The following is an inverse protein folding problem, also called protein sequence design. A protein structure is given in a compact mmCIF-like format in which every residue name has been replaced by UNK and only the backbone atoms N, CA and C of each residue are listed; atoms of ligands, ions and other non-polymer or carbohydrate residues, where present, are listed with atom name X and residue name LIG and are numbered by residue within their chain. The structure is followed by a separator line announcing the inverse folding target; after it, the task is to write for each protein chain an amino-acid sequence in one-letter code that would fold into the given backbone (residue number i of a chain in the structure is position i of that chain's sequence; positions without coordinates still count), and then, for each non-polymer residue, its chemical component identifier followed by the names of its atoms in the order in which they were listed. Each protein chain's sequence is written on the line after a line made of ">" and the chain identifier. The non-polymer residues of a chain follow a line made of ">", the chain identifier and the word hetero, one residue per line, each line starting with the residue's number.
data_IF_053386798800
#
_entry.id   IF_053386798800
#
_cell.length_a   1.000
_cell.length_b   1.000
_cell.length_c   1.000
_cell.angle_alpha   90.00
_cell.angle_beta   90.00
_cell.angle_gamma   90.00
#
_symmetry.space_group_name_H-M   'P 1'
#
loop_
_entity.id
_entity.type
_entity.pdbx_description
1 polymer ?
#
# COMPACT_ATOMS: atom_id res chain seq x y z
N UNK A 1 -11.73 -20.89 -24.30
CA UNK A 1 -12.17 -19.60 -23.82
C UNK A 1 -13.29 -20.33 -22.51
N UNK A 2 -13.08 -19.27 -21.32
CA UNK A 2 -14.64 -19.12 -20.82
C UNK A 2 -15.33 -18.14 -21.02
N UNK A 3 -16.78 -18.58 -21.39
CA UNK A 3 -17.42 -17.28 -21.42
C UNK A 3 -17.37 -16.11 -20.57
N UNK A 4 -17.41 -15.02 -21.33
CA UNK A 4 -17.33 -13.68 -20.38
C UNK A 4 -18.81 -13.72 -19.62
N UNK A 5 -18.48 -13.29 -17.98
CA UNK A 5 -19.81 -12.92 -17.62
C UNK A 5 -20.32 -11.60 -18.17
N UNK A 6 -21.72 -11.23 -17.55
CA UNK A 6 -22.80 -10.16 -18.10
C UNK A 6 -21.76 -9.26 -17.37
N UNK A 7 -21.51 -9.41 -15.97
CA UNK A 7 -20.41 -7.86 -15.97
C UNK A 7 -19.15 -7.60 -16.91
N UNK A 8 -18.41 -8.60 -16.93
CA UNK A 8 -17.04 -8.52 -18.03
C UNK A 8 -17.60 -8.07 -19.01
N UNK A 9 -18.84 -8.50 -19.98
CA UNK A 9 -18.90 -7.51 -20.81
C UNK A 9 -19.60 -6.51 -21.35
N UNK A 10 -20.45 -5.85 -19.79
CA UNK A 10 -20.82 -4.77 -19.52
C UNK A 10 -19.92 -3.93 -19.15
N UNK A 11 -19.05 -4.43 -18.70
CA UNK A 11 -17.56 -3.74 -18.23
C UNK A 11 -16.61 -3.29 -19.65
N UNK A 12 -16.39 -4.04 -20.59
CA UNK A 12 -15.69 -3.93 -21.98
C UNK A 12 -16.57 -3.10 -22.68
N UNK A 13 -17.82 -3.30 -22.45
CA UNK A 13 -19.07 -2.30 -23.92
C UNK A 13 -18.09 -0.60 -23.07
N UNK A 14 -18.43 -0.34 -21.52
CA UNK A 14 -18.65 0.83 -21.07
C UNK A 14 -17.07 1.58 -21.19
N UNK A 15 -15.85 0.74 -21.06
CA UNK A 15 -14.95 1.37 -21.05
C UNK A 15 -13.83 0.63 -22.16
N UNK A 16 -14.03 0.87 -23.37
CA UNK A 16 -13.63 0.87 -24.83
C UNK A 16 -12.07 1.85 -24.56
N UNK A 17 -11.01 0.75 -25.02
CA UNK A 17 -10.16 1.67 -24.95
C UNK A 17 -9.21 1.39 -23.58
N UNK A 18 -9.42 1.02 -22.41
CA UNK A 18 -8.83 0.39 -21.42
C UNK A 18 -8.26 -0.80 -21.30
N UNK A 19 -6.96 -1.09 -21.29
CA UNK A 19 -6.84 -2.27 -21.34
C UNK A 19 -7.47 -2.98 -19.86
N UNK A 20 -8.10 -4.08 -19.93
CA UNK A 20 -9.17 -4.95 -18.77
C UNK A 20 -8.05 -6.39 -19.21
N UNK A 21 -8.38 -6.75 -17.96
CA UNK A 21 -8.13 -8.54 -17.84
C UNK A 21 -8.94 -8.99 -17.02
N UNK A 22 -9.53 -10.10 -17.43
CA UNK A 22 -10.47 -11.22 -16.65
C UNK A 22 -9.98 -12.07 -15.81
N UNK A 23 -10.44 -12.79 -14.78
CA UNK A 23 -9.73 -13.48 -14.03
C UNK A 23 -8.16 -13.45 -13.49
N UNK A 24 -7.58 -12.12 -13.94
CA UNK A 24 -6.60 -11.77 -13.42
C UNK A 24 -6.27 -12.05 -12.04
N UNK A 25 -5.05 -12.94 -11.76
CA UNK A 25 -4.84 -13.34 -10.17
C UNK A 25 -4.17 -12.65 -9.61
N UNK A 26 -4.88 -12.08 -8.20
CA UNK A 26 -4.29 -11.24 -7.58
C UNK A 26 -3.21 -11.19 -6.84
N UNK A 27 -2.21 -12.50 -6.84
CA UNK A 27 -1.53 -13.24 -6.21
C UNK A 27 -0.37 -12.34 -7.19
N UNK A 28 -0.41 -11.79 -8.71
CA UNK A 28 0.69 -11.11 -9.36
C UNK A 28 0.76 -9.75 -9.12
N UNK A 29 -0.25 -8.70 -8.37
CA UNK A 29 -0.61 -8.23 -7.92
C UNK A 29 -0.46 -7.78 -6.47
N UNK A 30 -0.22 -8.42 -5.44
CA UNK A 30 0.30 -8.38 -4.30
C UNK A 30 1.78 -8.74 -3.82
N UNK A 31 2.14 -8.35 -2.94
CA UNK A 31 3.81 -8.44 -2.67
C UNK A 31 3.85 -9.61 -1.50
N UNK A 32 2.28 -10.30 -0.85
CA UNK A 32 2.35 -11.55 -0.47
C UNK A 32 2.15 -12.44 -1.12
N UNK A 33 2.39 -12.84 -2.72
CA UNK A 33 1.56 -13.38 -3.50
C UNK A 33 0.78 -14.69 -3.37
N UNK A 34 -0.48 -14.18 -2.60
CA UNK A 34 -1.92 -14.09 -2.60
C UNK A 34 -3.21 -13.43 -2.77
N UNK A 35 -3.87 -14.56 -3.40
CA UNK A 35 -5.39 -13.61 -3.65
C UNK A 35 -5.24 -14.70 -4.83
N UNK A 36 -6.97 -15.01 -4.72
CA UNK A 36 -7.52 -15.63 -6.01
C UNK A 36 -7.89 -14.67 -7.15
N UNK A 37 -8.24 -15.19 -8.31
CA UNK A 37 -8.42 -14.17 -9.79
C UNK A 37 -9.69 -12.70 -9.44
N UNK A 38 -9.64 -11.53 -9.67
CA UNK A 38 -10.12 -10.70 -9.95
C UNK A 38 -11.07 -10.82 -10.92
N UNK A 39 -12.17 -10.68 -10.90
CA UNK A 39 -13.10 -10.95 -12.19
C UNK A 39 -13.22 -9.88 -13.44
N UNK A 40 -12.74 -8.46 -13.11
CA UNK A 40 -12.03 -7.50 -13.54
C UNK A 40 -11.00 -6.45 -13.45
N UNK A 41 -10.03 -6.47 -13.49
CA UNK A 41 -8.78 -5.86 -13.60
C UNK A 41 -8.46 -4.95 -14.37
N UNK A 42 -9.11 -3.66 -14.52
CA UNK A 42 -8.38 -2.32 -14.46
C UNK A 42 -7.08 -1.58 -14.93
N UNK A 43 -6.74 -1.51 -16.16
CA UNK A 43 -5.18 -0.73 -16.35
C UNK A 43 -5.39 0.48 -16.47
N UNK A 44 -5.46 1.57 -15.72
CA UNK A 44 -5.79 2.78 -16.94
C UNK A 44 -4.39 3.59 -17.20
N UNK A 45 -4.00 4.07 -17.87
CA UNK A 45 -2.70 4.59 -18.34
C UNK A 45 -2.70 5.98 -18.25
N UNK A 46 -3.74 6.99 -18.24
CA UNK A 46 -3.49 8.55 -17.66
C UNK A 46 -4.63 8.32 -16.91
N UNK A 47 -4.71 9.63 -16.36
CA UNK A 47 -5.31 10.34 -15.08
C UNK A 47 -7.06 10.46 -15.79
N UNK A 48 -7.43 10.90 -17.09
CA UNK A 48 -8.91 10.60 -17.45
C UNK A 48 -9.46 9.14 -17.73
N UNK A 49 -8.55 8.43 -18.17
CA UNK A 49 -9.11 7.30 -18.04
C UNK A 49 -9.45 6.57 -16.58
N UNK A 50 -8.65 7.07 -15.56
CA UNK A 50 -8.82 6.87 -14.13
C UNK A 50 -10.57 7.76 -13.91
N UNK A 51 -10.48 9.03 -14.31
CA UNK A 51 -11.61 9.43 -13.92
C UNK A 51 -13.17 8.98 -15.20
N UNK A 52 -12.89 8.21 -16.07
CA UNK A 52 -13.85 7.61 -16.78
C UNK A 52 -14.33 6.57 -15.73
N UNK A 53 -13.23 5.85 -15.71
CA UNK A 53 -13.35 4.06 -14.65
C UNK A 53 -14.09 4.68 -13.32
N UNK A 54 -13.92 5.72 -12.75
CA UNK A 54 -14.74 5.75 -11.72
C UNK A 54 -16.12 6.61 -11.67
N UNK A 55 -16.09 7.80 -12.72
CA UNK A 55 -17.49 8.25 -13.42
C UNK A 55 -18.23 7.07 -13.44
N UNK A 56 -18.02 6.30 -14.60
CA UNK A 56 -19.00 5.38 -15.28
C UNK A 56 -19.23 3.94 -14.51
N UNK A 57 -18.86 3.51 -13.11
CA UNK A 57 -18.64 2.37 -12.31
C UNK A 57 -19.90 2.47 -11.78
N UNK A 58 -20.70 3.40 -11.45
CA UNK A 58 -22.17 3.56 -11.45
C UNK A 58 -23.40 2.92 -12.37
N UNK A 59 -22.46 2.51 -14.11
CA UNK A 59 -23.20 2.11 -14.64
C UNK A 59 -23.22 0.18 -14.54
N UNK A 60 -21.93 0.30 -13.52
CA UNK A 60 -21.92 -1.35 -13.34
C UNK A 60 -22.49 -1.72 -12.11
N UNK A 61 -23.14 -0.45 -11.28
CA UNK A 61 -23.67 -1.10 -10.14
C UNK A 61 -22.32 -1.64 -9.23
N UNK A 62 -21.23 -0.91 -9.72
CA UNK A 62 -20.11 -1.46 -8.50
C UNK A 62 -19.24 -0.18 -8.05
N UNK A 63 -18.75 -0.43 -6.73
CA UNK A 63 -17.63 -0.06 -6.20
C UNK A 63 -16.38 -0.11 -6.48
N UNK A 64 -15.15 0.51 -7.38
CA UNK A 64 -14.20 0.09 -7.98
C UNK A 64 -13.37 0.10 -6.38
N UNK A 65 -12.31 -1.12 -6.48
CA UNK A 65 -11.43 -1.36 -5.45
C UNK A 65 -10.33 -0.47 -6.08
N UNK A 66 -9.47 0.19 -5.68
CA UNK A 66 -7.90 0.90 -6.27
C UNK A 66 -6.84 0.28 -5.40
N UNK A 67 -6.67 -0.57 -6.60
CA UNK A 67 -5.01 -0.84 -5.78
C UNK A 67 -3.71 -0.15 -6.66
N UNK A 68 -2.87 -0.03 -5.60
CA UNK A 68 -1.55 0.59 -5.87
C UNK A 68 -0.10 -0.89 -6.07
N UNK A 69 0.56 -0.64 -5.70
CA UNK A 69 1.41 -1.90 -5.17
C UNK A 69 1.28 -3.11 -5.09
N UNK A 70 -0.06 -2.90 -4.04
CA UNK A 70 -0.66 -4.06 -3.22
C UNK A 70 0.59 -4.88 -1.92
N UNK A 71 1.16 -3.74 -1.93
CA UNK A 71 2.23 -4.02 -0.97
C UNK A 71 1.88 -3.98 0.83
N UNK A 72 0.53 -3.76 0.92
CA UNK A 72 -0.24 -3.42 2.38
C UNK A 72 -1.65 -4.49 2.33
N UNK A 73 -1.50 -5.29 1.13
CA UNK A 73 -3.11 -6.30 0.85
C UNK A 73 -3.03 -7.84 1.42
N UNK A 74 -4.05 -8.21 2.18
CA UNK A 74 -4.07 -9.49 1.98
C UNK A 74 -5.53 -9.77 1.37
N UNK A 75 -5.07 -10.12 0.11
CA UNK A 75 -6.51 -10.53 -1.45
C UNK A 75 -6.93 -12.00 -0.91
N UNK A 76 -8.43 -11.99 -1.03
CA UNK A 76 -8.82 -13.89 -0.37
C UNK A 76 -8.55 -14.75 -1.76
N UNK A 77 -8.82 -15.50 -1.34
CA UNK A 77 -8.35 -17.24 -2.04
C UNK A 77 -9.54 -17.50 -2.90
N UNK A 78 -10.57 -16.92 -2.33
CA UNK A 78 -11.91 -17.34 -3.56
C UNK A 78 -12.05 -16.35 -4.88
N UNK A 79 -10.90 -15.07 -4.88
CA UNK A 79 -10.69 -13.97 -5.45
C UNK A 79 -11.92 -12.92 -5.01
N UNK A 80 -12.38 -11.65 -6.11
CA UNK A 80 -12.78 -10.54 -5.72
C UNK A 80 -14.05 -10.29 -7.02
N UNK A 81 -15.35 -10.20 -6.85
CA UNK A 81 -15.73 -9.54 -8.13
C UNK A 81 -16.19 -8.42 -8.18
N UNK A 82 -16.59 -8.09 -9.47
CA UNK A 82 -16.56 -6.21 -9.61
C UNK A 82 -15.26 -6.19 -10.27
N UNK A 83 -14.87 -4.61 -9.80
CA UNK A 83 -13.61 -3.96 -10.95
C UNK A 83 -12.99 -3.55 -9.74
N UNK A 84 -11.84 -4.11 -9.63
CA UNK A 84 -9.97 -3.47 -10.02
C UNK A 84 -9.34 -2.82 -10.38
N UNK A 85 -9.20 -1.25 -9.92
CA UNK A 85 -8.51 -0.37 -10.71
C UNK A 85 -7.33 -0.04 -10.31
N UNK A 86 -6.13 -0.96 -10.99
CA UNK A 86 -4.69 -1.11 -10.52
C UNK A 86 -3.73 0.23 -10.98
N UNK A 87 -3.11 0.50 -9.97
CA UNK A 87 -2.65 1.96 -10.59
C UNK A 87 -1.44 1.92 -10.45
N UNK A 88 -0.32 0.81 -9.98
CA UNK A 88 1.09 0.52 -10.45
C UNK A 88 1.23 1.08 -11.33
N UNK A 89 0.86 1.05 -12.91
CA UNK A 89 1.58 1.02 -13.81
C UNK A 89 0.93 2.63 -14.31
N UNK A 90 -0.15 3.71 -13.53
CA UNK A 90 -0.57 4.60 -13.92
C UNK A 90 0.11 5.68 -13.15
N UNK A 91 -0.68 6.92 -13.58
CA UNK A 91 -0.17 8.43 -12.42
C UNK A 91 1.00 8.48 -12.58
N UNK A 92 2.08 8.27 -13.50
CA UNK A 92 3.37 8.64 -13.47
C UNK A 92 3.97 10.53 -13.50
N UNK A 93 5.18 10.56 -12.54
CA UNK A 93 5.58 11.43 -13.14
C UNK A 93 6.08 12.42 -11.64
N UNK A 94 7.14 13.63 -12.09
CA UNK A 94 7.73 13.97 -10.89
C UNK A 94 8.31 15.56 -11.45
N UNK A 95 8.15 16.27 -10.64
CA UNK A 95 8.90 17.55 -10.96
C UNK A 95 9.03 18.19 -9.83
N UNK A 96 9.93 19.20 -9.85
CA UNK A 96 9.98 20.44 -9.11
C UNK A 96 9.44 21.25 -9.05
N UNK A 97 8.42 21.90 -8.28
CA UNK A 97 7.82 23.21 -7.87
C UNK A 97 9.02 24.44 -7.70
N UNK A 98 8.47 25.28 -7.33
CA UNK A 98 9.26 26.10 -6.51
C UNK A 98 9.82 26.89 -5.08
N UNK A 99 10.73 26.75 -4.75
CA UNK A 99 11.43 26.40 -3.75
C UNK A 99 12.05 24.96 -3.13
N UNK A 100 11.24 24.50 -2.33
CA UNK A 100 11.61 23.14 -1.11
C UNK A 100 10.10 21.95 -1.48
N UNK A 101 9.47 22.40 -2.63
CA UNK A 101 8.29 21.28 -3.08
C UNK A 101 8.47 20.57 -3.97
N UNK A 102 7.64 19.71 -4.18
CA UNK A 102 8.00 18.39 -5.59
C UNK A 102 6.87 17.76 -5.02
N UNK A 103 6.53 17.71 -6.43
CA UNK A 103 4.75 17.14 -6.82
C UNK A 103 5.27 15.65 -7.28
N UNK A 104 4.45 14.77 -7.11
CA UNK A 104 4.88 13.55 -7.28
C UNK A 104 3.16 13.01 -7.55
N UNK A 105 3.00 12.35 -8.78
CA UNK A 105 2.05 11.40 -9.11
C UNK A 105 1.96 10.05 -8.44
N UNK A 106 0.54 9.71 -8.01
CA UNK A 106 0.52 8.24 -7.36
C UNK A 106 0.72 6.84 -7.02
N UNK A 107 1.39 7.20 -8.94
CA UNK A 107 1.64 5.75 -9.10
C UNK A 107 3.25 5.72 -8.94
N UNK A 108 3.71 6.72 -8.96
CA UNK A 108 5.15 6.58 -8.77
C UNK A 108 5.59 6.04 -7.52
N UNK A 109 6.62 5.39 -7.72
CA UNK A 109 7.34 4.32 -6.06
C UNK A 109 7.84 5.17 -5.15
N UNK A 110 7.18 4.97 -3.58
CA UNK A 110 7.99 5.94 -2.65
C UNK A 110 9.64 5.37 -2.66
N UNK A 111 9.95 4.76 -3.42
CA UNK A 111 10.92 5.23 -3.21
C UNK A 111 12.01 5.76 -4.67
N UNK A 112 11.08 5.80 -5.39
CA UNK A 112 11.69 6.73 -6.66
C UNK A 112 11.83 8.05 -6.13
N UNK A 113 10.09 8.61 -5.48
CA UNK A 113 10.38 9.72 -4.84
C UNK A 113 11.39 10.63 -4.22
N UNK A 114 11.62 9.42 -3.50
CA UNK A 114 12.90 9.82 -2.32
C UNK A 114 14.18 10.06 -3.28
N UNK A 115 14.27 8.86 -3.62
CA UNK A 115 15.85 9.53 -4.91
C UNK A 115 15.69 10.42 -5.85
N UNK A 116 14.35 10.93 -6.25
CA UNK A 116 14.22 12.25 -7.01
C UNK A 116 14.60 13.24 -5.89
N UNK A 117 13.72 13.18 -4.79
CA UNK A 117 13.81 14.25 -3.98
C UNK A 117 15.47 14.48 -3.52
N UNK A 118 16.61 13.15 -2.97
CA UNK A 118 17.65 13.30 -2.76
C UNK A 118 18.87 14.04 -3.94
N UNK A 119 18.12 14.04 -5.82
CA UNK A 119 18.65 14.45 -6.67
C UNK A 119 18.90 15.77 -6.65
N UNK A 120 17.84 16.58 -6.07
CA UNK A 120 17.24 17.96 -6.02
C UNK A 120 18.04 18.48 -5.06
N UNK A 121 18.56 18.10 -3.89
CA UNK A 121 19.14 18.24 -2.76
C UNK A 121 18.24 18.45 -1.88
N UNK A 122 16.94 17.88 -1.59
CA UNK A 122 16.14 18.21 -1.00
C UNK A 122 15.51 16.61 0.16
N UNK A 123 16.19 17.61 1.31
CA UNK A 123 15.85 16.05 2.81
C UNK A 123 14.71 16.58 2.86
N UNK A 124 13.94 15.12 3.58
CA UNK A 124 12.58 14.64 4.51
C UNK A 124 11.94 13.37 4.01
N UNK A 125 12.47 12.49 2.67
CA UNK A 125 11.63 11.73 2.21
C UNK A 125 12.90 10.80 2.58
N UNK A 126 13.91 10.77 3.20
CA UNK A 126 15.04 9.46 3.61
C UNK A 126 14.50 8.34 3.66
N UNK A 127 13.41 8.15 4.57
CA UNK A 127 12.76 7.34 5.22
C UNK A 127 11.96 6.33 4.03
N UNK A 128 11.34 7.03 3.39
CA UNK A 128 10.38 6.77 2.46
C UNK A 128 10.85 5.75 1.09
N UNK A 129 12.57 5.68 1.37
CA UNK A 129 13.19 5.23 0.35
C UNK A 129 13.52 3.47 0.50
N UNK A 130 13.22 2.91 2.00
CA UNK A 130 12.97 1.78 1.79
C UNK A 130 11.47 1.25 1.61
N UNK A 131 10.59 1.97 2.00
CA UNK A 131 9.06 1.71 2.16
C UNK A 131 8.82 1.10 0.76
N UNK A 132 7.85 0.02 0.73
CA UNK A 132 7.62 -0.27 -0.65
C UNK A 132 5.94 0.28 -1.11
N UNK A 133 5.75 0.39 -2.01
CA UNK A 133 4.18 0.71 -2.64
C UNK A 133 4.41 2.46 -3.27
N UNK A 134 3.52 2.66 -3.94
CA UNK A 134 3.48 3.73 -4.73
C UNK A 134 3.32 5.04 -3.75
N UNK A 135 3.15 6.03 -3.86
CA UNK A 135 3.02 7.73 -3.31
C UNK A 135 1.19 7.61 -3.10
N UNK A 136 1.16 7.00 -3.93
CA UNK A 136 -0.79 7.19 -3.73
C UNK A 136 -1.26 6.27 -2.13
N UNK A 137 -0.83 4.76 -2.49
CA UNK A 137 -0.77 3.82 -1.14
C UNK A 137 -0.04 4.43 0.10
N UNK A 138 1.08 5.60 -0.17
CA UNK A 138 1.85 5.85 1.09
C UNK A 138 0.82 7.16 1.63
N UNK A 139 0.43 7.91 0.96
CA UNK A 139 -0.86 9.22 1.12
C UNK A 139 -1.67 8.73 2.10
N UNK A 140 -2.42 7.17 1.12
CA UNK A 140 -3.89 6.76 2.02
C UNK A 140 -3.90 6.18 3.09
N UNK A 141 -2.35 5.65 3.25
CA UNK A 141 -2.22 4.78 4.87
C UNK A 141 -1.27 5.67 5.84
N UNK A 142 -1.00 6.96 5.74
CA UNK A 142 0.43 7.84 5.93
C UNK A 142 1.59 6.70 6.49
N UNK A 143 2.17 6.15 5.44
CA UNK A 143 3.27 5.18 5.07
C UNK A 143 4.14 5.68 6.59
N UNK A 144 5.26 5.26 7.26
CA UNK A 144 5.66 5.55 7.84
C UNK A 144 6.73 4.67 8.50
N UNK A 145 8.08 5.04 8.49
CA UNK A 145 9.39 4.23 9.19
C UNK A 145 10.41 5.41 10.12
N UNK A 146 11.45 4.65 10.84
CA UNK A 146 12.33 4.85 11.60
C UNK A 146 11.64 6.63 12.14
N UNK A 147 10.38 6.63 12.42
CA UNK A 147 10.31 7.91 13.39
C UNK A 147 9.90 9.18 12.68
N UNK A 148 9.91 8.56 10.96
CA UNK A 148 8.84 9.56 10.31
C UNK A 148 7.89 9.25 9.39
N UNK A 149 6.84 9.87 8.84
CA UNK A 149 5.86 9.43 8.14
C UNK A 149 5.36 10.32 7.11
N UNK A 150 4.18 10.12 6.11
CA UNK A 150 3.97 10.78 4.99
C UNK A 150 3.34 12.18 5.74
N UNK A 151 2.22 12.21 6.58
CA UNK A 151 2.23 13.61 7.11
C UNK A 151 3.08 14.76 7.50
N UNK A 152 4.67 14.41 8.35
CA UNK A 152 5.44 15.09 8.00
C UNK A 152 5.82 16.07 7.34
N UNK A 153 5.72 15.55 5.93
CA UNK A 153 6.52 16.12 4.73
C UNK A 153 4.76 16.44 3.84
N UNK A 154 4.01 15.60 4.14
CA UNK A 154 2.76 15.84 2.64
C UNK A 154 2.32 17.47 2.97
N UNK A 155 2.52 18.03 1.85
CA UNK A 155 1.79 19.42 2.35
C UNK A 155 0.38 19.88 1.41
N UNK A 156 -0.10 18.91 0.56
CA UNK A 156 -1.20 18.52 -0.22
C UNK A 156 -1.14 17.76 -1.02
N UNK A 157 -2.32 17.34 -1.53
CA UNK A 157 -2.84 15.89 -2.35
C UNK A 157 -3.58 16.46 -3.07
N UNK A 158 -4.10 15.88 -4.99
CA UNK A 158 -4.66 16.11 -5.48
C UNK A 158 -5.10 14.81 -5.36
N UNK A 159 -6.94 14.83 -5.18
CA UNK A 159 -7.82 13.91 -4.83
C UNK A 159 -9.34 14.28 -5.87
N UNK A 160 -9.24 12.23 -6.61
CA UNK A 160 -10.60 12.31 -7.42
C UNK A 160 -11.38 11.62 -6.43
N UNK A 161 -12.62 12.13 -6.97
CA UNK A 161 -14.08 11.40 -5.85
C UNK A 161 -14.54 10.29 -7.18
N UNK A 162 -15.27 9.79 -6.83
CA UNK A 162 -15.83 8.72 -7.68
C UNK A 162 -16.94 9.41 -8.96
N UNK A 163 -17.50 10.42 -9.19
CA UNK A 163 -17.66 11.43 -10.08
C UNK A 163 -16.77 11.56 -11.28
N UNK A 164 -15.52 11.76 -10.74
CA UNK A 164 -13.77 11.96 -11.43
C UNK A 164 -13.52 13.58 -11.10
N UNK A 165 -13.95 14.13 -10.35
CA UNK A 165 -13.53 15.41 -10.41
C UNK A 165 -12.78 15.57 -9.34
N UNK A 166 -11.90 16.61 -9.59
CA UNK A 166 -10.67 16.57 -8.60
C UNK A 166 -10.43 17.65 -8.26
N UNK A 167 -10.15 17.76 -6.54
CA UNK A 167 -10.07 18.73 -5.72
C UNK A 167 -8.73 18.48 -5.06
N UNK A 168 -7.94 19.56 -4.89
CA UNK A 168 -6.98 19.30 -3.62
C UNK A 168 -7.66 19.96 -2.53
N UNK A 169 -6.47 18.85 -1.85
CA UNK A 169 -7.06 18.45 0.31
C UNK A 169 -5.32 19.20 0.75
N UNK A 170 -5.15 19.62 1.59
CA UNK A 170 -3.89 20.51 2.38
C UNK A 170 -4.06 19.07 3.20
N UNK A 171 -2.57 19.62 4.25
CA UNK A 171 -2.14 18.25 4.93
C UNK A 171 -3.20 18.34 6.24
N UNK A 172 -3.88 19.41 6.55
CA UNK A 172 -5.20 19.63 7.23
C UNK A 172 -6.35 18.71 7.83
N UNK A 173 -6.16 18.80 5.76
CA UNK A 173 -8.28 18.31 5.39
C UNK A 173 -7.66 16.58 5.23
N UNK A 174 -6.29 15.94 5.04
CA UNK A 174 -5.52 14.75 5.16
C UNK A 174 -6.20 13.94 6.40
N UNK A 175 -6.30 14.45 7.20
CA UNK A 175 -6.33 14.40 8.81
C UNK A 175 -5.61 13.10 8.87
N UNK A 176 -4.27 13.14 8.94
CA UNK A 176 -3.36 12.40 9.34
C UNK A 176 -3.29 11.61 10.65
N UNK A 177 -2.73 10.37 10.57
CA UNK A 177 -3.09 9.77 11.85
C UNK A 177 -2.40 8.67 12.29
N UNK A 178 -2.01 7.77 12.91
CA UNK A 178 -0.77 6.75 12.79
C UNK A 178 -1.79 5.40 11.99
N UNK A 179 -1.06 5.27 10.63
CA UNK A 179 -1.62 4.75 9.51
C UNK A 179 -2.75 5.02 9.36
N UNK A 180 -3.18 6.11 8.83
CA UNK A 180 -4.21 6.51 8.65
C UNK A 180 -4.50 7.62 7.80
N UNK A 181 -5.52 8.08 6.70
CA UNK A 181 -5.83 9.24 6.63
C UNK A 181 -7.06 9.31 6.19
N UNK A 182 -8.05 10.51 5.84
CA UNK A 182 -9.42 10.70 5.58
C UNK A 182 -9.62 10.18 4.44
N UNK A 183 -9.00 9.95 4.09
CA UNK A 183 -9.08 8.77 2.52
C UNK A 183 -9.73 7.71 2.95
N UNK A 184 -9.72 6.81 4.14
CA UNK A 184 -10.49 5.73 4.62
C UNK A 184 -11.70 5.83 4.28
N UNK A 185 -12.46 7.00 4.46
CA UNK A 185 -14.33 7.43 4.68
C UNK A 185 -14.29 8.05 3.60
N UNK A 186 -13.70 9.01 2.96
CA UNK A 186 -14.42 9.16 1.33
C UNK A 186 -14.33 8.60 0.77
N UNK A 187 -13.23 7.54 0.49
CA UNK A 187 -12.93 6.21 -0.60
C UNK A 187 -12.56 7.36 -2.04
N UNK A 188 -11.84 8.57 -1.55
CA UNK A 188 -11.30 9.32 -2.78
C UNK A 188 -9.87 8.97 -3.60
N UNK A 189 -9.29 8.94 -4.33
CA UNK A 189 -8.09 8.17 -5.31
C UNK A 189 -7.18 9.76 -5.47
N UNK A 190 -6.25 8.86 -4.69
CA UNK A 190 -4.99 10.17 -4.77
C UNK A 190 -4.35 10.29 -6.17
N UNK A 191 -3.96 11.27 -6.62
CA UNK A 191 -3.87 11.72 -8.02
C UNK A 191 -2.59 11.94 -7.84
N UNK A 192 -1.87 12.85 -7.18
CA UNK A 192 -0.40 13.12 -7.03
C UNK A 192 -0.51 13.92 -5.20
N UNK A 193 0.66 13.82 -5.20
CA UNK A 193 0.93 14.58 -3.72
C UNK A 193 2.34 15.72 -3.50
N UNK A 194 1.95 16.75 -2.98
CA UNK A 194 2.84 17.58 -3.27
C UNK A 194 3.42 17.41 -1.68
N UNK A 195 4.72 17.10 -2.09
CA UNK A 195 6.44 17.48 -0.57
C UNK A 195 6.74 18.87 -0.53
N UNK A 196 6.49 19.20 0.89
CA UNK A 196 7.21 20.29 1.47
C UNK A 196 8.83 19.73 2.13
N UNK A 197 9.54 19.66 1.66
CA UNK A 197 10.59 19.15 1.97
C UNK A 197 12.05 20.46 2.53
N UNK A 198 13.17 20.01 2.75
CA UNK A 198 14.10 21.12 3.29
C UNK A 198 15.59 20.82 2.64
N UNK A 199 16.41 21.99 2.00
CA UNK A 199 17.17 21.89 1.75
C UNK A 199 18.38 21.28 2.28
N UNK A 200 19.18 20.09 1.72
CA UNK A 200 20.36 19.59 2.42
C UNK A 200 21.49 18.98 1.56
N UNK A 201 22.57 18.66 2.31
CA UNK A 201 23.56 17.95 1.13
C UNK A 201 23.19 16.95 0.65
N UNK A 202 23.65 16.68 -0.65
CA UNK A 202 23.12 15.57 -1.21
C UNK A 202 23.58 13.93 -1.14
N UNK A 203 24.91 14.07 -0.22
CA UNK A 203 25.84 13.08 0.04
C UNK A 203 25.25 12.81 1.43
N UNK A 204 24.94 13.87 2.00
CA UNK A 204 24.61 13.14 3.87
C UNK A 204 22.95 12.44 3.43
N UNK A 205 21.98 13.34 2.53
CA UNK A 205 20.78 12.70 1.71
C UNK A 205 21.46 11.04 1.37
N UNK A 206 21.80 10.80 0.37
CA UNK A 206 22.30 9.67 0.07
C UNK A 206 22.77 8.90 1.08
N UNK A 207 23.89 9.76 2.13
CA UNK A 207 23.88 8.33 3.21
C UNK A 207 23.25 7.92 4.34
N UNK A 208 22.63 8.88 4.27
CA UNK A 208 20.84 8.72 5.50
C UNK A 208 19.90 7.70 4.66
N UNK A 209 20.08 7.37 3.42
CA UNK A 209 19.10 7.26 2.85
C UNK A 209 20.06 5.37 2.87
N UNK A 210 20.66 5.46 2.31
CA UNK A 210 21.61 4.17 2.46
C UNK A 210 22.04 3.42 3.89
N UNK A 211 22.24 4.33 5.05
CA UNK A 211 21.93 3.84 6.32
C UNK A 211 20.35 3.12 6.42
N UNK A 212 19.77 3.94 6.30
CA UNK A 212 18.47 3.07 6.59
C UNK A 212 18.07 1.74 5.63
N UNK A 213 18.35 1.58 4.72
CA UNK A 213 17.82 0.69 3.79
C UNK A 213 19.09 -0.44 4.50
N UNK A 214 20.08 -0.35 5.31
CA UNK A 214 20.91 -1.60 5.47
C UNK A 214 20.29 -1.70 6.75
N UNK A 215 20.08 -1.04 7.72
CA UNK A 215 19.12 -1.35 8.60
C UNK A 215 17.88 -2.37 8.03
N UNK A 216 16.92 -1.73 7.04
CA UNK A 216 15.96 -2.90 6.97
C UNK A 216 16.20 -4.15 6.20
N UNK A 217 17.71 -3.94 5.44
CA UNK A 217 18.08 -5.56 4.64
C UNK A 217 18.40 -6.26 5.72
N UNK A 218 19.18 -5.86 6.92
CA UNK A 218 19.67 -6.12 7.77
C UNK A 218 18.29 -7.17 9.08
N UNK A 219 17.45 -6.45 9.28
CA UNK A 219 16.08 -6.88 10.29
C UNK A 219 15.01 -7.24 9.54
N UNK A 220 14.59 -7.04 8.26
CA UNK A 220 13.03 -7.39 7.74
C UNK A 220 13.61 -8.71 6.94
N UNK A 221 12.47 -9.58 6.68
CA UNK A 221 12.65 -10.39 5.94
C UNK A 221 12.78 -10.92 4.56
N UNK A 222 13.08 -9.57 3.57
CA UNK A 222 12.72 -8.78 2.76
C UNK A 222 13.07 -10.19 1.02
N UNK A 223 13.30 -11.00 1.78
CA UNK A 223 13.58 -12.21 0.41
C UNK A 223 12.39 -13.00 0.66
N UNK A 224 11.11 -13.17 1.67
CA UNK A 224 9.96 -13.97 1.36
C UNK A 224 8.96 -13.04 0.77
N UNK A 225 7.82 -13.15 0.05
CA UNK A 225 6.56 -12.38 0.63
C UNK A 225 5.77 -12.44 1.22
N UNK A 226 5.80 -10.96 1.58
CA UNK A 226 4.49 -10.58 3.07
C UNK A 226 3.78 -9.15 2.49
N UNK A 227 3.03 -8.65 3.56
CA UNK A 227 2.67 -7.76 3.38
C UNK A 227 2.91 -5.83 4.43
N UNK A 228 4.24 -6.41 4.41
CA UNK A 228 4.78 -5.73 5.65
C UNK A 228 4.78 -5.93 7.02
N UNK A 229 4.11 -4.77 8.40
CA UNK A 229 4.45 -5.30 9.33
C UNK A 229 2.75 -6.03 9.58
N UNK A 230 2.73 -7.04 10.43
CA UNK A 230 1.94 -8.03 10.52
C UNK A 230 0.37 -7.15 11.20
N UNK A 231 1.10 -6.18 12.42
CA UNK A 231 0.35 -5.92 13.29
C UNK A 231 0.76 -4.33 13.31
N UNK A 232 -0.28 -3.57 14.07
CA UNK A 232 -0.01 -2.17 14.17
C UNK A 232 0.65 -2.22 14.96
N UNK A 233 1.08 -0.86 15.59
CA UNK A 233 1.77 -0.52 16.95
C UNK A 233 0.69 -0.52 18.21
N UNK A 234 0.65 -1.79 19.52
CA UNK A 234 0.19 -1.73 19.94
C UNK A 234 0.12 -0.38 21.44
N UNK A 235 -0.98 -0.46 22.38
CA UNK A 235 -0.98 0.67 23.16
C UNK A 235 0.35 0.32 23.97
N UNK A 236 0.73 -0.85 23.91
CA UNK A 236 2.54 -1.09 24.91
C UNK A 236 3.13 -1.82 24.14
N UNK A 237 4.52 -1.08 23.97
CA UNK A 237 5.46 -1.91 23.39
C UNK A 237 5.59 -1.74 21.99
N UNK A 238 6.10 -3.00 21.62
CA UNK A 238 6.35 -2.62 19.98
C UNK A 238 5.30 -4.44 19.86
N UNK A 239 4.41 -4.67 18.73
CA UNK A 239 4.24 -6.30 18.28
C UNK A 239 5.38 -7.32 17.84
N UNK A 240 6.16 -6.92 17.65
CA UNK A 240 7.13 -7.87 17.05
C UNK A 240 8.18 -8.01 18.40
N UNK A 241 8.03 -7.62 19.75
CA UNK A 241 8.59 -7.39 21.05
C UNK A 241 7.38 -8.28 21.59
N UNK A 242 6.42 -8.33 21.78
CA UNK A 242 5.16 -9.12 22.20
C UNK A 242 5.34 -10.48 21.57
N UNK A 243 5.42 -10.57 20.12
CA UNK A 243 5.31 -11.68 19.71
C UNK A 243 6.36 -12.68 19.77
N UNK A 244 7.63 -12.11 20.02
CA UNK A 244 8.82 -12.81 20.28
C UNK A 244 9.06 -13.02 21.64
N UNK A 245 8.72 -12.47 22.83
CA UNK A 245 8.03 -12.61 23.80
C UNK A 245 7.31 -13.95 24.28
N UNK A 246 6.32 -14.28 23.66
CA UNK A 246 5.35 -15.11 23.17
C UNK A 246 5.77 -15.95 22.46
N UNK A 247 6.93 -16.37 22.02
CA UNK A 247 7.63 -17.24 21.75
C UNK A 247 7.21 -18.00 20.59
N UNK A 248 7.09 -16.88 19.38
CA UNK A 248 5.78 -16.97 18.42
C UNK A 248 6.71 -16.94 16.90
N UNK A 249 7.95 -16.61 17.19
CA UNK A 249 8.61 -16.62 16.22
C UNK A 249 8.91 -17.74 15.45
N UNK A 250 8.09 -17.84 14.24
CA UNK A 250 8.72 -19.18 13.17
C UNK A 250 7.45 -19.82 13.49
N UNK A 251 6.55 -19.51 13.96
CA UNK A 251 5.23 -20.16 14.23
C UNK A 251 4.22 -19.77 12.99
N UNK A 252 3.58 -21.37 12.80
CA UNK A 252 3.08 -21.24 11.27
C UNK A 252 1.50 -21.75 11.38
N UNK A 253 0.89 -21.53 10.35
CA UNK A 253 -0.18 -22.36 9.69
C UNK A 253 -0.37 -22.74 8.80
N UNK A 254 -0.04 -24.02 8.10
CA UNK A 254 0.22 -24.09 6.60
C UNK A 254 1.60 -23.53 6.37
N UNK A 255 1.60 -22.91 5.11
CA UNK A 255 2.61 -22.09 4.57
C UNK A 255 2.98 -20.38 4.99
N UNK A 256 1.61 -20.35 5.86
CA UNK A 256 1.48 -18.85 6.46
C UNK A 256 2.13 -18.65 7.84
N UNK A 257 3.57 -18.34 8.05
CA UNK A 257 4.31 -18.08 9.20
C UNK A 257 4.87 -16.90 9.71
N UNK A 258 4.89 -16.78 11.28
CA UNK A 258 6.02 -15.21 11.63
C UNK A 258 7.52 -15.76 10.94
N UNK A 259 7.86 -14.73 10.79
CA UNK A 259 9.04 -14.69 10.18
C UNK A 259 10.27 -14.95 11.21
N UNK A 260 11.17 -16.06 11.00
CA UNK A 260 12.09 -16.49 11.70
C UNK A 260 13.19 -14.98 12.04
N UNK A 261 13.02 -14.54 11.04
CA UNK A 261 14.09 -13.15 10.77
C UNK A 261 13.60 -11.63 11.82
N UNK A 262 12.23 -11.86 11.56
CA UNK A 262 11.52 -10.53 12.48
C UNK A 262 10.15 -11.16 12.61
N UNK A 263 9.47 -10.61 14.27
CA UNK A 263 8.46 -11.79 14.56
C UNK A 263 7.00 -10.58 14.09
N UNK A 264 7.38 -9.02 13.65
CA UNK A 264 6.50 -8.69 13.32
C UNK A 264 6.04 -8.69 12.03
N UNK A 265 6.35 -9.69 11.18
CA UNK A 265 6.44 -9.86 10.19
C UNK A 265 5.79 -10.99 9.68
N UNK A 266 4.06 -11.54 9.08
CA UNK A 266 3.75 -12.63 8.41
C UNK A 266 4.28 -12.48 7.22
N UNK A 267 4.93 -14.04 6.44
CA UNK A 267 5.30 -14.53 5.19
C UNK A 267 4.74 -15.63 5.01
N UNK A 268 4.74 -15.83 3.62
CA UNK A 268 4.60 -16.53 2.88
C UNK A 268 5.69 -17.51 2.30
N UNK A 269 5.63 -19.04 2.51
CA UNK A 269 7.00 -19.65 2.42
C UNK A 269 6.70 -20.21 1.40
N UNK A 270 5.50 -20.07 0.46
CA UNK A 270 5.51 -20.59 -0.72
C UNK A 270 4.35 -20.86 -1.73
N UNK A 271 3.24 -21.24 -1.03
CA UNK A 271 1.82 -21.82 -1.13
C UNK A 271 0.55 -21.10 0.04
N UNK A 272 0.81 -20.31 0.76
CA UNK A 272 0.10 -19.84 1.70
C UNK A 272 -0.94 -19.17 1.09
N UNK A 273 -1.77 -20.07 1.79
CA UNK A 273 -3.66 -18.97 1.47
C UNK A 273 -3.86 -17.65 2.50
N UNK A 274 -4.81 -16.87 1.82
CA UNK A 274 -5.36 -15.97 3.12
C UNK A 274 -6.29 -16.80 4.07
N UNK A 275 -6.98 -17.62 3.77
CA UNK A 275 -7.27 -18.60 5.24
C UNK A 275 -5.88 -18.65 5.76
N UNK A 276 -4.72 -19.03 5.63
CA UNK A 276 -3.89 -19.34 6.61
C UNK A 276 -3.52 -18.34 7.22
N UNK A 277 -3.33 -17.01 6.30
CA UNK A 277 -2.64 -16.10 7.17
C UNK A 277 -3.37 -15.17 7.96
N UNK A 278 -4.89 -15.40 7.74
CA UNK A 278 -6.40 -14.98 8.37
C UNK A 278 -5.90 -15.72 9.73
N UNK A 279 -6.04 -17.07 9.75
CA UNK A 279 -5.77 -17.91 11.33
C UNK A 279 -4.54 -17.41 11.80
N UNK A 280 -2.95 -17.53 10.87
CA UNK A 280 -2.50 -17.10 11.64
C UNK A 280 -1.75 -16.17 12.49
N UNK A 281 -2.94 -15.06 12.14
CA UNK A 281 -2.81 -13.63 12.75
C UNK A 281 -3.66 -13.40 13.90
N UNK A 282 -5.06 -14.11 13.70
CA UNK A 282 -5.92 -14.58 14.83
C UNK A 282 -5.32 -15.03 15.92
N UNK A 283 -4.60 -16.52 15.87
CA UNK A 283 -3.97 -17.24 16.80
C UNK A 283 -2.72 -16.26 17.10
N UNK A 284 -1.68 -15.73 16.69
CA UNK A 284 -1.05 -14.58 17.23
C UNK A 284 -1.36 -14.27 18.36
N UNK A 285 -2.15 -13.19 17.77
CA UNK A 285 -3.09 -12.56 18.61
C UNK A 285 -3.74 -12.62 19.84
N UNK A 286 -4.42 -13.44 19.44
CA UNK A 286 -4.62 -14.45 20.88
C UNK A 286 -3.69 -14.67 21.92
N UNK A 287 -2.46 -15.59 21.69
CA UNK A 287 -1.57 -15.82 22.59
C UNK A 287 -0.98 -15.11 22.80
N UNK A 288 -0.77 -13.30 22.26
CA UNK A 288 -0.14 -12.22 22.52
C UNK A 288 -0.68 -11.49 23.70
N UNK A 289 -2.46 -11.49 23.39
CA UNK A 289 -3.06 -11.02 24.38
C UNK A 289 -3.27 -12.17 25.77
N UNK A 290 -3.55 -13.27 25.34
CA UNK A 290 -3.42 -14.25 26.99
C UNK A 290 -2.20 -14.39 27.77
N UNK A 291 -1.04 -14.05 26.89
CA UNK A 291 0.24 -13.85 28.10
C UNK A 291 0.34 -12.26 28.09
N UNK A 292 0.49 -10.81 27.73
CA UNK A 292 0.88 -9.96 27.94
C UNK A 292 -0.70 -8.99 28.24
N UNK A 293 -1.71 -9.43 28.26
CA UNK A 293 -2.89 -8.58 27.94
C UNK A 293 -3.12 -7.58 27.34
N UNK A 294 -2.54 -7.23 26.16
CA UNK A 294 -2.28 -6.68 25.19
C UNK A 294 -2.89 -7.21 23.69
N UNK A 295 -3.83 -6.11 23.24
CA UNK A 295 -4.44 -6.57 21.87
C UNK A 295 -4.06 -5.94 20.78
N UNK A 296 -3.94 -7.38 19.92
CA UNK A 296 -2.76 -6.88 18.83
C UNK A 296 -3.85 -6.65 17.52
N UNK A 297 -3.83 -5.27 16.75
CA UNK A 297 -5.15 -5.73 15.77
C UNK A 297 -3.81 -5.63 14.51
N UNK A 298 -4.39 -6.44 13.59
CA UNK A 298 -3.94 -6.26 11.99
C UNK A 298 -3.35 -4.63 11.42
N UNK A 299 -2.31 -4.59 11.02
CA UNK A 299 -1.84 -3.67 10.02
C UNK A 299 -2.40 -3.54 8.26
N UNK A 300 -1.98 -4.94 7.98
CA UNK A 300 -2.59 -5.64 7.00
C UNK A 300 -4.10 -5.51 6.48
N UNK A 301 -4.06 -4.93 5.54
CA UNK A 301 -5.31 -4.39 4.75
C UNK A 301 -6.09 -6.07 4.33
N UNK A 302 -7.11 -6.55 4.75
CA UNK A 302 -7.92 -7.67 4.44
C UNK A 302 -9.09 -8.12 3.80
N UNK A 303 -9.19 -7.68 2.50
CA UNK A 303 -9.99 -7.36 1.45
C UNK A 303 -11.36 -8.74 1.52
#
# INVERSE_FOLDING_TARGET
>A
MTELTDFQRKTEEIYPGISLRFWEPLEKHTSFRIGGPAEVMAFPKAREQLGALLKKSVLLDCKPVILGAGTNVLAPDEGMPGLIVCLKDCLFGMEQLDGCRIRVMAGVTMARAAVFAAKQGLSGLEFAHGIPGTVGGGVYMNAGAYGSDISAVCAEAELMDREGNIRTADAEALDFSYRHSVLEETGETVVSAVFRLTPGDKAEIQAKMKELQTKRLASQPLNLPSAGSAFKRPSRGYAAALIDEAGLRGYRVGDAAISEKHAGFAVNLGAATAFQVRQLLWEVAQRVEAQSGVHLEPEIRIW
#
